data_IF_976095775184
#
_entry.id   IF_976095775184
#
_cell.length_a   1.000
_cell.length_b   1.000
_cell.length_c   1.000
_cell.angle_alpha   90.00
_cell.angle_beta   90.00
_cell.angle_gamma   90.00
#
_symmetry.space_group_name_H-M   'P 1'
#
loop_
_entity.id
_entity.type
_entity.pdbx_description
1 polymer ?
#
# COMPACT_ATOMS: atom_id res chain seq x y z
N UNK A 1 1.02 11.94 -4.79
CA UNK A 1 2.28 11.70 -4.05
C UNK A 1 2.16 10.51 -3.16
N UNK A 2 2.87 9.97 -2.62
CA UNK A 2 3.36 8.26 -1.79
C UNK A 2 3.99 8.78 -0.66
N UNK A 3 3.62 8.47 0.27
CA UNK A 3 4.55 8.64 1.74
C UNK A 3 5.30 7.59 1.58
N UNK A 4 5.90 6.84 0.95
CA UNK A 4 6.79 5.29 0.84
C UNK A 4 7.86 5.72 1.45
N UNK A 5 8.34 5.13 2.41
CA UNK A 5 9.52 5.20 3.17
C UNK A 5 9.98 4.26 3.74
N UNK A 6 11.33 3.74 4.38
CA UNK A 6 11.93 2.74 4.99
C UNK A 6 11.47 2.92 6.79
N UNK A 7 10.68 1.89 6.90
CA UNK A 7 10.82 1.73 8.44
C UNK A 7 11.62 2.29 9.69
N UNK A 8 13.28 2.42 9.22
CA UNK A 8 14.29 3.35 10.30
C UNK A 8 14.42 2.31 10.72
N UNK A 9 13.71 0.78 10.70
CA UNK A 9 14.44 -0.09 11.67
C UNK A 9 15.62 -1.58 11.21
N UNK A 10 16.38 -1.11 10.25
CA UNK A 10 17.14 -1.54 9.39
C UNK A 10 17.17 -2.82 9.28
N UNK A 11 15.74 -2.96 8.77
CA UNK A 11 15.02 -4.69 8.85
C UNK A 11 14.82 -4.70 7.15
N UNK A 12 14.80 -3.97 6.71
CA UNK A 12 14.31 -4.02 5.17
C UNK A 12 12.61 -3.63 4.66
N UNK A 13 11.96 -3.33 6.08
CA UNK A 13 10.51 -3.37 5.62
C UNK A 13 10.34 -1.82 5.36
N UNK A 14 9.51 -1.13 4.27
CA UNK A 14 8.87 0.03 3.82
C UNK A 14 7.80 0.15 4.38
N UNK A 15 7.00 1.40 4.49
CA UNK A 15 5.45 1.55 4.33
C UNK A 15 5.16 2.76 3.58
N UNK A 16 3.90 2.83 3.65
CA UNK A 16 3.17 3.84 2.84
C UNK A 16 1.86 4.15 3.69
N UNK A 17 1.71 5.62 4.51
CA UNK A 17 0.59 5.55 4.72
C UNK A 17 -0.85 5.44 3.38
N UNK A 18 -2.06 5.42 3.56
CA UNK A 18 -3.03 5.25 2.79
C UNK A 18 -4.47 5.93 3.38
N UNK A 19 -5.27 6.45 2.40
CA UNK A 19 -6.51 6.91 3.15
C UNK A 19 -7.33 6.61 1.89
N UNK A 20 -7.97 5.77 2.50
CA UNK A 20 -9.08 4.37 1.88
C UNK A 20 -10.29 5.72 2.12
N UNK A 21 -11.15 6.04 0.77
CA UNK A 21 -12.51 7.44 1.29
C UNK A 21 -13.94 6.33 0.56
N UNK A 22 -15.01 6.01 1.03
CA UNK A 22 -15.71 4.99 0.81
C UNK A 22 -16.56 6.56 -0.43
N UNK A 23 -16.59 6.26 -1.52
CA UNK A 23 -17.22 7.37 -2.61
C UNK A 23 -18.12 7.24 -2.90
N UNK A 24 -19.12 5.60 -3.27
CA UNK A 24 -20.15 5.01 -3.42
C UNK A 24 -19.95 3.64 -2.34
N UNK A 25 -21.53 3.45 -2.01
CA UNK A 25 -21.74 2.33 -0.94
C UNK A 25 -20.26 2.02 0.29
N UNK A 26 -20.69 1.18 0.61
CA UNK A 26 -20.07 0.55 1.97
C UNK A 26 -18.72 -0.01 1.27
N UNK A 27 -17.80 -0.02 0.78
CA UNK A 27 -16.45 -1.07 0.53
C UNK A 27 -15.85 -1.11 1.07
N UNK A 28 -14.61 -2.11 1.25
CA UNK A 28 -13.85 -2.92 2.17
C UNK A 28 -12.35 -2.56 1.35
N UNK A 29 -11.93 -1.81 1.77
CA UNK A 29 -10.02 -1.70 0.91
C UNK A 29 -9.62 -3.16 0.68
N UNK A 30 -9.48 -2.69 -0.52
CA UNK A 30 -8.56 -4.33 -1.59
C UNK A 30 -7.16 -3.94 -1.13
N UNK A 31 -6.68 -3.98 0.10
CA UNK A 31 -5.49 -4.08 0.43
C UNK A 31 -4.26 -4.99 -0.27
N UNK A 32 -4.92 -5.85 -0.70
CA UNK A 32 -4.05 -7.16 -1.63
C UNK A 32 -2.92 -6.50 -2.81
N UNK A 33 -3.63 -5.64 -3.14
CA UNK A 33 -3.49 -5.47 -4.40
C UNK A 33 -2.39 -3.79 -4.92
N UNK A 34 -2.19 -3.98 -3.47
CA UNK A 34 -1.36 -2.61 -3.47
C UNK A 34 0.23 -2.96 -3.44
N UNK A 35 1.10 -2.58 -4.50
CA UNK A 35 2.60 -3.35 -4.60
C UNK A 35 2.95 -1.63 -4.39
N UNK A 36 4.73 -2.05 -3.63
CA UNK A 36 5.83 -0.94 -3.99
C UNK A 36 6.51 -1.59 -5.45
N UNK A 37 7.30 -0.11 -6.04
CA UNK A 37 7.66 -0.53 -7.12
C UNK A 37 9.04 0.68 -6.94
N UNK A 38 10.10 0.01 -7.45
CA UNK A 38 11.38 0.32 -7.73
C UNK A 38 11.58 1.00 -9.35
N UNK A 39 12.91 1.49 -9.08
CA UNK A 39 13.15 1.96 -10.90
C UNK A 39 13.45 0.82 -11.72
N UNK A 40 13.83 -0.10 -10.69
CA UNK A 40 14.58 -1.27 -11.94
C UNK A 40 13.37 -2.14 -12.27
N UNK A 41 11.89 -1.69 -11.97
CA UNK A 41 11.24 -2.84 -11.84
C UNK A 41 10.59 -3.92 -11.18
N UNK A 42 11.59 -3.84 -10.27
CA UNK A 42 11.26 -4.65 -8.92
C UNK A 42 9.84 -4.04 -8.39
N UNK A 43 9.32 -5.78 -8.21
CA UNK A 43 7.43 -5.25 -7.71
C UNK A 43 7.70 -6.50 -6.22
N UNK A 44 7.37 -4.96 -5.03
CA UNK A 44 7.17 -5.63 -3.45
C UNK A 44 5.92 -5.79 -3.62
N UNK A 45 5.18 -7.02 -3.27
CA UNK A 45 3.76 -6.92 -2.87
C UNK A 45 3.92 -6.36 -1.30
N UNK A 46 2.76 -6.13 -1.18
CA UNK A 46 1.79 -5.89 0.32
C UNK A 46 2.17 -7.03 1.06
N UNK A 47 3.11 -6.43 2.50
CA UNK A 47 2.86 -7.77 3.41
C UNK A 47 1.03 -8.08 4.02
N UNK A 48 1.05 -9.30 4.01
CA UNK A 48 -0.03 -9.92 4.85
C UNK A 48 -0.12 -9.32 6.27
N UNK A 49 -1.37 -9.56 6.94
CA UNK A 49 -1.43 -9.46 8.53
C UNK A 49 -2.64 -8.03 9.04
N UNK A 50 -2.57 -8.65 9.83
CA UNK A 50 -3.00 -7.25 10.84
C UNK A 50 -1.84 -6.50 11.80
N UNK A 51 -1.77 -5.18 11.43
CA UNK A 51 -0.34 -4.70 12.02
C UNK A 51 -1.92 -3.40 12.68
N UNK A 52 -1.21 -3.30 14.19
CA UNK A 52 -1.94 -2.22 14.63
C UNK A 52 -2.55 -0.50 14.46
N UNK A 53 -1.39 -0.26 13.40
CA UNK A 53 -1.36 0.81 12.32
C UNK A 53 -2.00 0.84 11.26
N UNK A 54 -2.38 -0.69 10.87
CA UNK A 54 -2.31 -1.21 9.61
C UNK A 54 -3.39 -0.67 8.90
N UNK A 55 -3.69 -0.14 7.85
CA UNK A 55 -5.27 0.33 7.06
C UNK A 55 -6.05 -0.66 7.11
N UNK A 56 -7.17 -0.13 8.11
CA UNK A 56 -7.81 -1.39 8.19
C UNK A 56 -9.23 -2.13 7.34
N UNK A 57 -8.98 -3.33 7.65
CA UNK A 57 -9.67 -4.28 6.21
C UNK A 57 -10.84 -4.69 6.75
N UNK A 58 -12.24 -3.60 6.98
CA UNK A 58 -12.80 -4.17 7.16
C UNK A 58 -13.84 -2.59 6.14
N UNK A 59 -15.62 -3.13 6.21
CA UNK A 59 -16.33 -1.84 5.36
C UNK A 59 -15.71 -0.82 6.02
N UNK A 60 -15.93 0.35 4.64
CA UNK A 60 -16.26 1.68 5.27
C UNK A 60 -17.74 2.12 5.08
N UNK A 61 -18.05 2.83 6.13
CA UNK A 61 -19.09 3.95 5.87
C UNK A 61 -19.09 4.65 4.98
N UNK A 62 -20.10 4.66 4.36
CA UNK A 62 -20.47 5.44 3.08
C UNK A 62 -20.38 6.75 3.68
N UNK A 63 -19.54 7.46 2.57
CA UNK A 63 -19.10 8.99 2.26
C UNK A 63 -17.60 9.20 3.56
N UNK A 64 -17.72 8.18 4.32
CA UNK A 64 -16.32 8.03 5.58
C UNK A 64 -15.12 8.26 4.55
N UNK A 65 -13.96 8.57 5.59
CA UNK A 65 -12.51 7.71 5.11
C UNK A 65 -11.58 7.22 6.32
N UNK A 66 -10.91 6.56 6.35
CA UNK A 66 -10.00 5.88 7.39
C UNK A 66 -8.42 6.08 6.42
N UNK A 67 -7.83 5.98 7.71
CA UNK A 67 -5.94 6.12 7.02
C UNK A 67 -5.37 5.41 8.00
N UNK A 68 -4.66 4.57 7.47
CA UNK A 68 -3.28 3.48 8.64
C UNK A 68 -2.28 3.17 6.95
N UNK A 69 -1.34 2.41 7.47
CA UNK A 69 -0.06 1.85 6.64
C UNK A 69 -0.43 0.61 6.26
N UNK A 70 0.30 0.81 4.98
CA UNK A 70 0.70 -0.51 4.47
C UNK A 70 2.12 -0.92 4.36
N UNK A 71 2.32 -1.99 4.26
CA UNK A 71 4.33 -2.50 4.84
C UNK A 71 4.48 -3.47 3.26
N UNK A 72 5.58 -3.39 3.29
CA UNK A 72 6.31 -3.92 2.11
C UNK A 72 7.92 -4.65 2.64
N UNK A 73 7.90 -6.06 2.20
CA UNK A 73 9.21 -6.14 2.54
C UNK A 73 10.13 -6.05 0.93
N UNK A 74 11.25 -5.39 1.34
CA UNK A 74 12.25 -4.75 0.64
C UNK A 74 13.48 -5.14 1.29
N UNK A 75 14.02 -6.44 1.88
CA UNK A 75 15.45 -7.22 1.83
C UNK A 75 15.60 -7.68 0.88
N UNK A 76 16.87 -6.84 1.03
CA UNK A 76 18.23 -7.40 -0.25
C UNK A 76 17.86 -6.62 -1.82
N UNK A 77 16.33 -6.14 -1.78
CA UNK A 77 16.11 -5.34 -2.89
C UNK A 77 16.82 -3.79 -3.40
N UNK A 78 16.37 -3.34 -4.52
CA UNK A 78 16.34 -2.16 -4.65
C UNK A 78 15.50 -0.87 -4.00
N UNK A 79 15.67 -0.25 -3.69
CA UNK A 79 14.87 0.52 -2.90
C UNK A 79 13.44 1.31 -3.62
N UNK A 80 12.51 0.35 -3.02
CA UNK A 80 11.02 1.40 -4.07
C UNK A 80 11.00 2.96 -3.96
N UNK A 81 10.63 3.51 -5.00
CA UNK A 81 10.37 4.90 -5.38
C UNK A 81 8.50 5.47 -6.22
N UNK A 82 7.91 4.35 -5.60
CA UNK A 82 6.73 4.22 -6.14
C UNK A 82 5.63 3.04 -4.83
N UNK A 83 4.29 3.50 -4.85
CA UNK A 83 3.19 2.38 -4.57
C UNK A 83 2.04 2.55 -5.92
N UNK A 84 1.97 1.03 -6.09
CA UNK A 84 1.38 1.10 -7.58
C UNK A 84 -0.15 0.13 -6.79
N UNK A 85 -1.13 0.08 -6.99
CA UNK A 85 -2.46 -0.01 -6.89
C UNK A 85 -2.63 -0.99 -8.13
N UNK A 86 -3.03 -1.91 -8.42
CA UNK A 86 -2.58 -3.51 -9.59
C UNK A 86 -4.20 -4.45 -9.20
N UNK A 87 -4.90 -4.30 -10.35
CA UNK A 87 -6.09 -5.48 -10.21
C UNK A 87 -5.26 -7.07 -10.14
N UNK A 88 -6.44 -8.07 -10.00
CA UNK A 88 -5.95 -9.21 -10.00
C UNK A 88 -5.80 -9.51 -11.58
N UNK A 89 -5.79 -8.86 -13.25
CA UNK A 89 -5.53 -9.01 -14.09
C UNK A 89 -4.24 -8.63 -14.18
N UNK A 90 -3.27 -7.69 -13.73
CA UNK A 90 -2.08 -7.12 -13.37
C UNK A 90 -1.99 -6.12 -13.99
N UNK A 91 -2.89 -5.20 -14.02
CA UNK A 91 -3.28 -4.12 -14.69
C UNK A 91 -2.88 -3.11 -13.96
N UNK A 92 -1.95 -2.44 -13.60
CA UNK A 92 -1.61 -0.72 -12.90
C UNK A 92 -2.73 0.01 -13.32
N UNK A 93 -3.59 0.20 -11.96
CA UNK A 93 -4.83 0.97 -12.04
C UNK A 93 -4.37 2.27 -11.55
N UNK A 94 -3.30 2.46 -10.54
CA UNK A 94 -2.90 3.83 -10.14
C UNK A 94 -1.62 3.48 -10.11
N UNK A 95 -0.75 4.70 -10.01
CA UNK A 95 0.68 4.87 -9.66
C UNK A 95 0.36 6.08 -8.73
N UNK A 96 1.32 5.98 -7.17
CA UNK A 96 1.46 7.16 -6.71
C UNK A 96 3.18 7.04 -6.60
N UNK A 97 3.69 8.18 -7.11
CA UNK A 97 4.76 8.70 -6.75
C UNK A 97 5.05 9.77 -6.86
N UNK A 98 6.06 10.79 -5.99
CA UNK A 98 6.43 11.60 -6.05
C UNK A 98 7.14 12.22 -7.37
#
# INVERSE_FOLDING_TARGET
>A
MSTLEPSGHNDGVWYSDVTARAVSGSPTPNIADFNARAVNSSTYAVMKGNKPDGLPNQPLTAGSQTTGRIYFDVRGGTAPDSVVYRDAGGTDRVVWKD
#
